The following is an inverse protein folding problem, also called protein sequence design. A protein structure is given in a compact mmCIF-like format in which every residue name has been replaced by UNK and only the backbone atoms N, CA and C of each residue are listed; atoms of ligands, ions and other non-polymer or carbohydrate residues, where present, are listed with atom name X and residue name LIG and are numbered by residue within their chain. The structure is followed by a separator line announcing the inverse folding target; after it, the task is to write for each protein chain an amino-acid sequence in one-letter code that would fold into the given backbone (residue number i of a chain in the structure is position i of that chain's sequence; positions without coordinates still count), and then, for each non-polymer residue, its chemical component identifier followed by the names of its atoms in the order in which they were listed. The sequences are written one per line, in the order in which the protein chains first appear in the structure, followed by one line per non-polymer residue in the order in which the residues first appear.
data_IF_494284572692
#
_entry.id   IF_494284572692
#
_cell.length_a   1.000
_cell.length_b   1.000
_cell.length_c   1.000
_cell.angle_alpha   90.00
_cell.angle_beta   90.00
_cell.angle_gamma   90.00
#
_symmetry.space_group_name_H-M   'P 1'
#
loop_
_entity.id
_entity.type
_entity.pdbx_description
1 polymer ?
#
# COMPACT_ATOMS: atom_id res chain seq x y z
N UNK A 1 12.44 -28.09 -0.16
CA UNK A 1 11.25 -27.04 0.98
C UNK A 1 11.47 -25.74 0.43
N UNK A 2 10.04 -25.13 -0.14
CA UNK A 2 10.31 -24.29 -0.73
C UNK A 2 10.08 -22.89 0.43
N UNK A 3 11.04 -21.97 0.88
CA UNK A 3 11.08 -20.91 1.57
C UNK A 3 9.96 -20.33 1.10
N UNK A 4 8.59 -20.54 1.87
CA UNK A 4 7.64 -18.97 2.28
C UNK A 4 8.17 -18.38 1.72
N UNK A 5 8.03 -17.48 0.76
CA UNK A 5 8.47 -16.20 0.28
C UNK A 5 7.74 -15.35 1.04
N UNK A 6 7.93 -14.81 2.04
CA UNK A 6 7.10 -14.08 2.59
C UNK A 6 7.00 -12.99 2.24
N UNK A 7 5.78 -12.44 1.26
CA UNK A 7 5.39 -11.37 0.11
C UNK A 7 5.63 -11.03 -0.75
N UNK A 8 5.26 -11.30 -1.98
CA UNK A 8 5.47 -11.12 -3.61
C UNK A 8 6.00 -9.82 -3.41
N UNK A 9 7.08 -8.74 -3.22
CA UNK A 9 7.13 -7.49 -3.55
C UNK A 9 6.41 -6.81 -5.26
N UNK A 10 6.33 -5.85 -5.26
CA UNK A 10 5.05 -5.21 -6.17
C UNK A 10 6.04 -3.75 -6.57
N UNK A 11 6.15 -3.73 -7.33
CA UNK A 11 6.92 -2.48 -7.52
C UNK A 11 5.62 -1.42 -9.02
N UNK A 12 5.53 -0.34 -8.16
CA UNK A 12 4.15 0.35 -9.25
C UNK A 12 5.18 1.37 -10.18
N UNK A 13 5.26 1.33 -11.37
CA UNK A 13 5.71 2.32 -12.25
C UNK A 13 5.06 3.37 -12.32
N UNK A 14 5.76 4.50 -12.67
CA UNK A 14 5.31 5.41 -13.48
C UNK A 14 3.92 5.45 -14.40
N UNK A 15 3.84 4.26 -15.13
CA UNK A 15 2.74 4.57 -16.13
C UNK A 15 1.62 3.27 -15.83
N UNK A 16 1.65 3.59 -14.38
CA UNK A 16 0.46 2.92 -13.67
C UNK A 16 -0.15 3.61 -13.08
N UNK A 17 -0.71 4.37 -13.61
CA UNK A 17 -1.55 5.73 -13.35
C UNK A 17 -3.19 5.45 -13.62
N UNK A 18 -3.20 4.30 -13.82
CA UNK A 18 -5.07 3.97 -13.91
C UNK A 18 -5.11 2.55 -13.31
N UNK A 19 -5.74 1.80 -12.70
CA UNK A 19 -6.28 0.25 -12.21
C UNK A 19 -6.26 -0.49 -13.49
N UNK A 20 -6.22 0.26 -14.56
CA UNK A 20 -6.03 -1.05 -15.91
C UNK A 20 -4.92 -1.09 -16.89
N UNK A 21 -3.94 0.50 -16.30
CA UNK A 21 -2.66 0.23 -16.50
C UNK A 21 -1.53 -0.61 -15.66
N UNK A 22 -2.14 -0.88 -14.26
CA UNK A 22 -1.53 -1.45 -13.13
C UNK A 22 -1.36 -2.67 -13.29
N UNK A 23 -0.43 -3.14 -11.95
CA UNK A 23 -0.54 -4.68 -11.90
C UNK A 23 -2.35 -5.04 -11.31
N UNK A 24 -2.51 -6.52 -11.70
CA UNK A 24 -3.52 -7.31 -10.79
C UNK A 24 -3.09 -8.02 -9.53
N UNK A 25 -3.24 -8.11 -8.55
CA UNK A 25 -2.63 -9.03 -7.51
C UNK A 25 -3.95 -9.76 -7.23
N UNK A 26 -4.06 -11.62 -7.86
CA UNK A 26 -4.88 -11.78 -7.99
C UNK A 26 -5.59 -12.39 -6.83
N UNK A 27 -4.68 -12.75 -5.87
CA UNK A 27 -4.71 -13.72 -4.73
C UNK A 27 -4.90 -12.96 -3.60
N UNK A 28 -5.94 -12.98 -2.90
CA UNK A 28 -6.12 -12.11 -1.47
C UNK A 28 -6.19 -12.80 -0.64
N UNK A 29 -5.28 -14.01 -0.75
CA UNK A 29 -5.33 -14.62 0.54
C UNK A 29 -3.90 -14.91 0.72
N UNK A 30 -2.97 -14.16 0.15
CA UNK A 30 -1.81 -13.92 0.43
C UNK A 30 -1.51 -12.36 0.84
N UNK A 31 -0.44 -12.07 1.15
CA UNK A 31 -0.03 -10.38 1.60
C UNK A 31 0.77 -10.15 0.27
N UNK A 32 0.50 -8.58 0.02
CA UNK A 32 1.43 -8.21 -0.60
C UNK A 32 2.45 -6.62 -0.19
N UNK A 33 3.43 -6.53 -0.42
CA UNK A 33 4.40 -5.72 -0.20
C UNK A 33 4.39 -4.43 -1.51
N UNK A 34 3.68 -3.03 -1.91
CA UNK A 34 3.53 -2.57 -2.43
C UNK A 34 4.27 -1.74 -2.87
N UNK A 35 5.24 -1.36 -3.40
CA UNK A 35 6.42 -0.64 -3.16
C UNK A 35 6.33 0.80 -4.45
N UNK A 36 6.13 2.18 -4.52
CA UNK A 36 5.80 3.21 -4.64
C UNK A 36 6.69 4.48 -4.55
N UNK A 37 6.96 5.31 -5.28
CA UNK A 37 7.35 6.60 -5.05
C UNK A 37 6.77 7.67 -6.16
N UNK A 38 6.87 8.84 -5.25
CA UNK A 38 6.49 10.44 -5.99
C UNK A 38 7.85 11.18 -5.89
N UNK A 39 7.63 11.79 -7.19
CA UNK A 39 8.56 12.86 -7.07
C UNK A 39 7.91 14.44 -7.34
N UNK A 40 6.65 14.31 -7.98
CA UNK A 40 5.78 15.42 -7.70
C UNK A 40 4.86 15.30 -7.24
N UNK A 41 4.09 16.27 -6.90
CA UNK A 41 2.31 16.40 -6.13
C UNK A 41 1.06 15.94 -7.35
N UNK A 42 0.69 15.55 -6.75
CA UNK A 42 -0.46 14.97 -7.96
C UNK A 42 -0.30 13.53 -8.95
N UNK A 43 0.92 13.51 -8.47
CA UNK A 43 1.07 11.67 -9.40
C UNK A 43 0.44 11.17 -8.59
N UNK A 44 -0.08 9.79 -9.58
CA UNK A 44 -0.62 8.95 -9.38
C UNK A 44 -0.18 7.11 -9.31
N UNK A 45 -0.24 6.37 -8.63
CA UNK A 45 -0.31 4.81 -9.03
C UNK A 45 -1.30 4.13 -8.96
N UNK A 46 -1.79 2.94 -9.49
CA UNK A 46 -2.89 2.47 -9.34
C UNK A 46 -2.60 0.94 -9.39
N UNK A 47 -3.37 0.31 -9.37
CA UNK A 47 -3.37 -1.37 -9.21
C UNK A 47 -4.58 -1.99 -8.92
N UNK A 48 -4.81 -3.12 -9.29
CA UNK A 48 -6.10 -3.72 -8.62
C UNK A 48 -5.37 -4.86 -7.71
N UNK A 49 -6.10 -5.31 -6.96
CA UNK A 49 -6.48 -6.80 -6.62
C UNK A 49 -7.67 -7.37 -6.21
N UNK A 50 -7.67 -8.81 -6.21
CA UNK A 50 -8.57 -9.76 -6.54
C UNK A 50 -8.95 -10.60 -4.82
N UNK A 51 -9.74 -10.13 -4.87
CA UNK A 51 -10.89 -10.56 -3.43
C UNK A 51 -11.37 -11.61 -3.98
N UNK A 52 -11.89 -12.56 -2.81
CA UNK A 52 -13.43 -13.22 -2.62
C UNK A 52 -14.70 -12.54 -1.82
N UNK A 53 -15.75 -12.32 -1.96
CA UNK A 53 -16.97 -12.02 -1.31
C UNK A 53 -16.24 -12.49 -0.08
N UNK A 54 -16.64 -11.80 1.18
CA UNK A 54 -16.29 -11.92 2.43
C UNK A 54 -14.69 -12.17 3.34
N UNK A 55 -13.74 -12.17 2.12
CA UNK A 55 -12.73 -11.95 2.36
C UNK A 55 -11.78 -10.83 3.50
N UNK A 56 -10.89 -11.18 4.09
CA UNK A 56 -10.52 -10.03 4.88
C UNK A 56 -9.75 -8.81 4.27
N UNK A 57 -9.69 -7.58 3.98
CA UNK A 57 -9.29 -6.55 3.11
C UNK A 57 -8.56 -6.09 4.56
N UNK A 58 -6.72 -6.39 4.63
CA UNK A 58 -6.28 -5.90 5.89
C UNK A 58 -5.11 -4.88 4.72
N UNK A 59 -4.99 -3.83 5.21
CA UNK A 59 -4.59 -2.22 4.63
C UNK A 59 -3.23 -1.78 5.59
N UNK A 60 -2.60 -1.31 5.41
CA UNK A 60 -1.44 -1.17 5.91
C UNK A 60 -0.67 -0.09 4.63
N UNK A 61 -0.23 1.50 5.22
CA UNK A 61 0.49 2.43 4.67
C UNK A 61 1.73 2.43 5.66
N UNK A 62 2.99 2.38 4.87
CA UNK A 62 3.71 2.65 5.26
C UNK A 62 4.87 3.75 4.43
N UNK A 63 5.78 4.28 5.72
CA UNK A 63 6.73 5.85 4.66
C UNK A 63 8.30 5.27 5.31
N UNK A 64 9.15 5.30 5.02
CA UNK A 64 10.07 5.12 5.66
C UNK A 64 10.83 6.01 6.59
N UNK A 65 11.29 5.46 7.86
CA UNK A 65 12.07 5.83 8.95
C UNK A 65 13.23 6.76 8.59
N UNK A 66 13.11 7.94 7.78
CA UNK A 66 14.28 7.97 7.49
C UNK A 66 14.01 9.82 6.77
N UNK A 67 15.39 10.77 6.78
CA UNK A 67 14.71 11.78 5.78
C UNK A 67 14.86 11.74 4.66
N UNK A 68 14.13 12.85 3.68
CA UNK A 68 12.97 12.97 4.02
C UNK A 68 11.70 12.84 4.77
N UNK A 69 11.24 11.29 4.16
CA UNK A 69 10.18 10.86 4.37
C UNK A 69 9.71 11.13 5.95
N UNK A 70 10.48 10.19 6.99
CA UNK A 70 10.05 10.89 8.07
C UNK A 70 9.64 12.61 8.70
N UNK A 71 10.01 13.44 7.70
CA UNK A 71 9.55 14.97 8.47
C UNK A 71 8.06 15.30 7.30
N UNK A 72 8.04 14.68 6.43
CA UNK A 72 6.72 15.17 5.33
C UNK A 72 5.23 15.43 6.06
N UNK A 73 4.99 16.84 6.11
CA UNK A 73 3.86 17.12 6.57
C UNK A 73 2.65 16.40 5.69
N UNK A 74 1.65 16.41 7.04
CA UNK A 74 0.68 14.99 6.34
C UNK A 74 -0.17 15.72 4.79
N UNK A 75 0.15 17.40 4.88
CA UNK A 75 -0.58 17.79 3.42
C UNK A 75 0.60 16.96 1.83
N UNK A 76 2.14 16.48 2.78
CA UNK A 76 3.22 16.04 1.62
C UNK A 76 2.80 14.52 1.35
N UNK A 77 2.21 13.93 2.42
CA UNK A 77 2.29 12.30 2.09
C UNK A 77 1.18 11.82 1.39
N UNK A 78 1.39 10.65 0.89
CA UNK A 78 0.37 10.12 -0.02
C UNK A 78 -0.89 9.56 0.67
N UNK A 79 -1.70 9.35 -0.56
CA UNK A 79 -3.29 9.21 0.20
C UNK A 79 -3.67 7.65 -0.64
N UNK A 80 -3.78 6.67 0.60
CA UNK A 80 -4.13 5.39 -0.57
C UNK A 80 -5.93 6.17 -0.48
N UNK A 81 -6.80 5.89 -1.22
CA UNK A 81 -8.22 5.70 -1.79
C UNK A 81 -8.06 4.06 -2.39
N UNK A 82 -9.04 3.46 -2.01
CA UNK A 82 -9.99 1.80 -2.14
C UNK A 82 -10.93 2.30 -2.68
N UNK A 83 -11.33 1.64 -3.77
CA UNK A 83 -12.54 1.78 -4.63
C UNK A 83 -12.99 0.28 -4.96
N UNK A 84 -14.32 0.25 -4.38
CA UNK A 84 -14.83 -1.60 -4.51
C UNK A 84 -15.24 -1.86 -6.18
N UNK A 85 -15.42 -2.71 -6.57
CA UNK A 85 -16.51 -3.15 -8.15
C UNK A 85 -17.94 -2.32 -7.98
N UNK A 86 -18.30 -2.24 -6.71
CA UNK A 86 -19.48 -1.53 -6.81
C UNK A 86 -19.67 -0.19 -6.59
N UNK A 87 -18.15 0.60 -7.11
CA UNK A 87 -17.99 1.86 -7.10
C UNK A 87 -18.16 2.16 -5.59
N UNK A 88 -18.17 2.12 -4.91
CA UNK A 88 -18.10 2.28 -3.08
C UNK A 88 -16.97 2.57 -3.08
N UNK A 89 -16.39 3.34 -2.09
CA UNK A 89 -14.86 4.12 -2.22
C UNK A 89 -14.83 4.63 -0.45
N UNK A 90 -13.59 4.23 0.08
CA UNK A 90 -13.22 4.94 1.46
C UNK A 90 -11.53 5.53 0.92
N UNK A 91 -11.03 6.67 2.02
CA UNK A 91 -9.86 6.49 2.08
C UNK A 91 -9.33 6.14 2.93
N UNK A 92 -7.84 5.81 3.15
CA UNK A 92 -7.25 5.32 4.87
C UNK A 92 -6.81 6.52 5.23
N UNK A 93 -7.24 6.48 6.53
CA UNK A 93 -7.12 8.04 7.31
C UNK A 93 -5.34 7.64 7.26
N UNK A 94 -4.94 8.47 7.68
CA UNK A 94 -3.36 8.85 8.77
C UNK A 94 -3.33 9.78 9.57
N UNK A 95 -3.50 8.63 10.79
CA UNK A 95 -3.84 8.60 12.20
C UNK A 95 -2.74 8.39 13.35
N UNK A 96 -1.28 7.67 12.84
CA UNK A 96 -0.58 7.84 13.14
C UNK A 96 0.91 7.44 12.64
N UNK A 97 1.80 7.34 13.38
CA UNK A 97 3.45 7.72 13.05
C UNK A 97 4.11 6.69 14.05
N UNK A 98 3.67 5.38 13.82
CA UNK A 98 4.08 4.42 14.67
C UNK A 98 5.74 3.29 14.21
N UNK A 99 6.80 3.60 14.90
CA UNK A 99 8.26 3.02 14.12
C UNK A 99 7.50 1.32 13.97
N UNK A 100 8.20 0.60 13.07
CA UNK A 100 8.25 -0.47 12.15
C UNK A 100 9.64 -0.40 12.07
N UNK A 101 10.23 -1.86 12.60
CA UNK A 101 11.67 -2.65 12.07
C UNK A 101 11.18 -3.95 10.71
N UNK A 102 11.27 -3.38 9.99
CA UNK A 102 10.91 -4.41 9.20
C UNK A 102 12.28 -5.50 9.36
N UNK A 103 12.50 -6.69 9.37
CA UNK A 103 13.03 -7.58 9.49
C UNK A 103 14.20 -8.42 8.46
N UNK A 104 13.41 -8.53 7.23
CA UNK A 104 13.80 -9.05 6.06
C UNK A 104 14.39 -8.24 5.38
N UNK A 105 14.45 -6.85 5.10
CA UNK A 105 15.06 -5.96 4.24
C UNK A 105 16.09 -5.43 4.98
N UNK A 106 15.91 -5.53 6.44
CA UNK A 106 16.67 -4.76 7.44
C UNK A 106 16.36 -2.82 7.20
N UNK A 107 14.72 -2.80 7.16
CA UNK A 107 14.60 -1.00 6.68
C UNK A 107 13.73 -0.63 8.01
N UNK A 108 14.10 0.30 8.26
CA UNK A 108 12.72 1.15 9.16
C UNK A 108 11.55 1.86 8.77
N UNK A 109 10.31 1.70 8.77
CA UNK A 109 9.37 2.38 8.30
C UNK A 109 8.32 3.25 9.60
N UNK A 110 7.86 3.84 9.74
CA UNK A 110 6.27 4.86 10.05
C UNK A 110 5.16 4.01 9.85
N UNK A 111 4.01 3.55 10.33
CA UNK A 111 3.40 3.26 9.94
C UNK A 111 2.15 4.72 9.96
N UNK A 112 1.91 4.86 8.84
CA UNK A 112 0.89 6.60 8.95
C UNK A 112 -0.72 5.79 9.00
N UNK A 113 -1.09 4.86 8.32
CA UNK A 113 -2.52 4.14 9.03
C UNK A 113 -2.91 2.64 8.63
N UNK A 114 -3.70 2.47 9.37
CA UNK A 114 -3.96 0.56 8.91
C UNK A 114 -5.56 0.86 9.21
N UNK A 115 -6.19 -0.78 8.59
CA UNK A 115 -7.45 -0.47 8.34
C UNK A 115 -8.13 -2.49 8.17
N UNK A 116 -8.64 -2.92 8.49
CA UNK A 116 -9.40 -3.94 8.23
C UNK A 116 -10.74 -4.02 7.83
N UNK A 117 -11.45 -5.00 6.86
CA UNK A 117 -12.35 -4.33 6.34
C UNK A 117 -12.74 -5.69 5.37
N UNK A 118 -14.10 -5.76 5.45
CA UNK A 118 -14.12 -7.36 4.53
C UNK A 118 -14.11 -7.00 3.27
N UNK A 119 -14.07 -7.49 2.28
CA UNK A 119 -14.14 -7.47 0.45
C UNK A 119 -15.67 -7.59 0.35
#
# INVERSE_FOLDING_TARGET
MESALAHQPVELKATDRTPAAGPLLVDGTISFAVNLSFSKSKQVRAFRAGFAEGDKLALQLLIYDEKPEKNLTKKKLPVLKVTSPSGESFTLAITERTPFYEPWGGRNYLYLGRATRVA
#
